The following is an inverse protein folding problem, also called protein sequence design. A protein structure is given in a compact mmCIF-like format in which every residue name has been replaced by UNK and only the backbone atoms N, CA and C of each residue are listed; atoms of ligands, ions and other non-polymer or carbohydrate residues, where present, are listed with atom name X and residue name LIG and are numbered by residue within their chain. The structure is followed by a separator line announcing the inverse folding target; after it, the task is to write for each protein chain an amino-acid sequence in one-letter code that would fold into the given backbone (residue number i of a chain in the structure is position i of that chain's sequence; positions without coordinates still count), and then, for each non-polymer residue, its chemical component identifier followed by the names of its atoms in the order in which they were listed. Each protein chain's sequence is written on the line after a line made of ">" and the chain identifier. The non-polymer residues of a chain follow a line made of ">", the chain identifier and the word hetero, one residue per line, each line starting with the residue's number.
data_IF_656852983308
#
_entry.id   IF_656852983308
#
_cell.length_a   1.000
_cell.length_b   1.000
_cell.length_c   1.000
_cell.angle_alpha   90.00
_cell.angle_beta   90.00
_cell.angle_gamma   90.00
#
_symmetry.space_group_name_H-M   'P 1'
#
loop_
_entity.id
_entity.type
_entity.pdbx_description
1 polymer ?
#
# COMPACT_ATOMS: atom_id res chain seq x y z
N UNK A 1 20.00 -4.46 -8.71
CA UNK A 1 18.99 -3.82 -7.19
C UNK A 1 19.79 -2.25 -6.62
N UNK A 2 19.61 -1.19 -7.12
CA UNK A 2 20.23 -0.13 -6.73
C UNK A 2 19.08 0.03 -5.16
N UNK A 3 19.87 -0.17 -3.89
CA UNK A 3 19.44 0.30 -2.85
C UNK A 3 18.53 1.59 -2.71
N UNK A 4 17.63 1.85 -2.56
CA UNK A 4 17.13 3.38 -2.84
C UNK A 4 17.59 3.56 -1.28
N UNK A 5 17.94 4.99 -1.39
CA UNK A 5 18.24 5.50 -0.09
C UNK A 5 17.01 7.14 0.13
N UNK A 6 16.13 7.06 -0.47
CA UNK A 6 15.26 7.91 0.35
C UNK A 6 14.23 7.26 1.35
N UNK A 7 14.03 8.34 2.58
CA UNK A 7 13.85 8.25 3.81
C UNK A 7 12.07 8.02 3.45
N UNK A 8 11.59 7.20 3.73
CA UNK A 8 9.85 7.12 3.71
C UNK A 8 9.20 8.03 4.64
N UNK A 9 8.15 8.85 3.94
CA UNK A 9 7.25 9.97 4.81
C UNK A 9 6.38 9.43 5.22
N UNK A 10 6.22 8.27 5.56
CA UNK A 10 4.67 7.41 5.81
C UNK A 10 5.37 6.03 5.90
N UNK A 11 5.08 5.41 6.97
CA UNK A 11 4.74 3.99 7.29
C UNK A 11 3.73 3.08 7.84
N UNK A 12 3.29 2.00 7.38
CA UNK A 12 2.12 1.33 8.08
C UNK A 12 2.53 -0.50 8.17
N UNK A 13 2.71 -0.87 9.24
CA UNK A 13 2.89 -2.17 9.92
C UNK A 13 1.40 -2.79 9.94
N UNK A 14 1.64 -4.04 8.96
CA UNK A 14 0.32 -5.36 9.07
C UNK A 14 1.22 -6.47 9.15
N UNK A 15 0.22 -7.62 9.20
CA UNK A 15 0.90 -8.99 9.63
C UNK A 15 0.14 -9.65 9.31
N UNK A 16 1.18 -10.75 8.71
CA UNK A 16 0.91 -11.89 8.37
C UNK A 16 0.82 -13.05 9.40
N UNK A 17 -0.42 -13.81 9.44
CA UNK A 17 -0.46 -14.91 10.45
C UNK A 17 -0.69 -16.51 9.51
N UNK A 18 0.66 -17.00 10.13
CA UNK A 18 0.78 -18.63 9.79
C UNK A 18 1.21 -19.33 10.71
N UNK A 19 0.90 -20.87 10.75
CA UNK A 19 1.61 -21.03 11.91
C UNK A 19 2.26 -21.37 12.74
N UNK A 20 1.47 -20.84 13.58
CA UNK A 20 1.69 -20.12 15.24
C UNK A 20 2.64 -18.83 15.08
N UNK A 21 3.05 -18.06 14.13
CA UNK A 21 3.88 -17.25 13.59
C UNK A 21 3.38 -15.84 13.21
N UNK A 22 3.88 -14.55 13.75
CA UNK A 22 3.46 -13.35 12.86
C UNK A 22 4.44 -13.13 12.47
N UNK A 23 4.03 -12.72 11.06
CA UNK A 23 5.57 -11.81 10.12
C UNK A 23 4.64 -10.14 10.07
N UNK A 24 5.37 -9.21 10.12
CA UNK A 24 5.55 -8.30 9.74
C UNK A 24 5.22 -7.97 7.88
N UNK A 25 4.75 -7.35 8.08
CA UNK A 25 4.23 -6.42 6.57
C UNK A 25 4.52 -4.95 6.82
N UNK A 26 5.76 -4.61 6.16
CA UNK A 26 6.01 -2.91 6.44
C UNK A 26 5.38 -2.61 5.24
N UNK A 27 4.59 -1.22 5.06
CA UNK A 27 4.51 -0.55 3.88
C UNK A 27 4.88 0.89 4.05
N UNK A 28 6.09 0.94 2.91
CA UNK A 28 6.52 2.89 3.17
C UNK A 28 5.73 3.12 1.88
N UNK A 29 5.85 4.64 2.11
CA UNK A 29 5.24 5.81 1.10
C UNK A 29 6.48 6.72 1.16
N UNK A 30 6.79 6.92 -0.27
CA UNK A 30 8.10 7.71 -0.31
C UNK A 30 7.37 9.23 -0.69
N UNK A 31 8.10 10.54 -0.58
CA UNK A 31 7.53 11.71 -1.01
C UNK A 31 7.42 11.71 -2.15
N UNK A 32 6.24 12.05 -2.72
CA UNK A 32 5.90 12.06 -4.44
C UNK A 32 6.88 13.28 -5.33
N UNK A 33 7.63 13.23 -5.81
CA UNK A 33 8.82 13.82 -6.57
C UNK A 33 8.19 13.92 -8.10
N UNK A 34 8.14 15.60 -8.81
CA UNK A 34 8.39 15.81 -9.63
C UNK A 34 9.82 14.88 -10.71
N UNK A 35 8.95 14.04 -11.70
CA UNK A 35 9.96 13.31 -12.70
C UNK A 35 10.17 13.87 -13.46
N UNK A 36 9.08 14.48 -14.29
CA UNK A 36 9.46 14.91 -15.29
C UNK A 36 8.99 16.60 -15.41
N UNK A 37 10.13 17.57 -15.57
CA UNK A 37 9.86 18.96 -15.71
C UNK A 37 8.91 19.63 -16.37
N UNK A 38 8.56 18.96 -17.30
CA UNK A 38 7.28 18.96 -18.43
C UNK A 38 5.90 19.03 -18.47
N UNK A 39 5.95 18.40 -17.71
CA UNK A 39 4.61 17.01 -17.79
C UNK A 39 3.47 16.90 -17.07
N UNK A 40 3.88 17.88 -15.23
CA UNK A 40 3.48 17.31 -14.63
C UNK A 40 3.36 16.32 -13.61
N UNK A 41 4.68 15.65 -14.08
CA UNK A 41 4.77 13.76 -13.91
C UNK A 41 4.94 14.08 -12.50
N UNK A 42 3.88 13.97 -11.23
CA UNK A 42 4.43 13.85 -9.81
C UNK A 42 4.58 12.10 -9.65
N UNK A 43 5.54 11.49 -9.38
CA UNK A 43 5.52 10.20 -8.55
C UNK A 43 5.34 10.02 -7.38
N UNK A 44 4.66 9.30 -6.89
CA UNK A 44 4.37 9.54 -5.58
C UNK A 44 4.37 7.35 -5.15
N UNK A 45 6.04 7.20 -5.22
CA UNK A 45 6.78 5.82 -5.16
C UNK A 45 6.39 5.05 -3.55
N UNK A 46 6.09 3.81 -3.53
CA UNK A 46 5.90 3.27 -2.39
C UNK A 46 6.26 1.56 -2.68
N UNK A 47 6.79 0.97 -1.23
CA UNK A 47 7.20 -0.53 -1.02
C UNK A 47 6.07 -1.55 -0.26
N UNK A 48 6.11 -2.55 -0.70
CA UNK A 48 5.37 -3.54 0.05
C UNK A 48 6.36 -4.49 0.36
N UNK A 49 6.98 -4.68 1.43
CA UNK A 49 7.43 -6.37 2.27
C UNK A 49 6.62 -7.12 2.65
N UNK A 50 6.29 -8.26 1.59
CA UNK A 50 6.10 -8.84 1.07
C UNK A 50 6.41 -10.70 2.01
N UNK A 51 7.03 -11.58 2.62
CA UNK A 51 7.25 -12.46 2.94
C UNK A 51 8.04 -12.88 1.32
N UNK A 52 9.51 -13.06 1.68
CA UNK A 52 10.36 -13.12 0.50
C UNK A 52 10.27 -12.42 -0.83
N UNK A 53 9.60 -11.43 -0.67
CA UNK A 53 9.95 -9.99 -1.66
C UNK A 53 8.87 -9.23 -1.50
N UNK A 54 9.87 -8.00 -1.99
CA UNK A 54 9.80 -6.69 -1.49
C UNK A 54 8.76 -6.13 -3.01
N UNK A 55 7.76 -5.91 -3.18
CA UNK A 55 7.31 -4.92 -4.02
C UNK A 55 7.30 -3.94 -4.58
N UNK A 56 8.00 -2.79 -5.26
CA UNK A 56 8.22 -1.58 -5.53
C UNK A 56 7.19 -1.16 -6.43
N UNK A 57 6.96 0.03 -6.06
CA UNK A 57 5.58 0.70 -7.24
C UNK A 57 5.57 1.69 -7.35
N UNK A 58 4.87 2.30 -7.61
CA UNK A 58 4.69 4.10 -7.74
C UNK A 58 3.10 4.33 -8.39
N UNK A 59 2.39 5.91 -8.05
CA UNK A 59 1.61 5.85 -8.85
C UNK A 59 1.57 7.40 -9.60
N UNK A 60 1.19 7.91 -10.50
CA UNK A 60 1.34 9.41 -11.02
C UNK A 60 0.31 9.98 -10.94
N UNK A 61 0.24 11.49 -10.94
CA UNK A 61 -0.38 12.31 -10.37
C UNK A 61 -0.18 13.81 -11.38
N UNK A 62 -1.04 14.30 -11.14
CA UNK A 62 -0.70 16.19 -11.83
C UNK A 62 0.13 16.62 -10.81
N UNK A 63 -0.39 16.58 -9.92
CA UNK A 63 0.50 17.10 -8.48
C UNK A 63 0.47 16.28 -7.07
N UNK A 64 2.22 16.12 -6.61
CA UNK A 64 1.96 15.63 -5.05
C UNK A 64 0.56 14.68 -4.80
N UNK A 65 -0.01 15.44 -4.45
CA UNK A 65 -1.48 15.00 -3.83
C UNK A 65 -2.51 14.21 -4.53
N UNK A 66 -2.33 14.45 -5.75
CA UNK A 66 -2.99 13.43 -6.79
C UNK A 66 -2.15 12.08 -6.98
N UNK A 67 -0.82 11.97 -6.97
CA UNK A 67 0.21 11.14 -6.95
C UNK A 67 0.23 10.58 -5.53
N UNK A 68 0.03 11.08 -4.38
CA UNK A 68 -0.25 10.58 -3.22
C UNK A 68 -1.33 9.87 -2.64
N UNK A 69 -2.46 10.40 -3.46
CA UNK A 69 -3.67 10.14 -3.12
C UNK A 69 -4.23 8.57 -4.02
N UNK A 70 -3.41 8.68 -5.51
CA UNK A 70 -3.47 7.38 -6.20
C UNK A 70 -2.46 6.22 -5.81
N UNK A 71 -1.24 6.92 -5.28
CA UNK A 71 -0.62 5.84 -4.55
C UNK A 71 -1.61 5.07 -3.62
N UNK A 72 -1.89 5.41 -2.62
CA UNK A 72 -2.76 5.28 -1.22
C UNK A 72 -3.72 3.88 -1.89
N UNK A 73 -4.38 4.35 -2.84
CA UNK A 73 -5.75 3.60 -3.61
C UNK A 73 -4.49 2.16 -4.33
N UNK A 74 -3.54 2.56 -4.74
CA UNK A 74 -2.32 1.05 -5.12
C UNK A 74 -2.59 0.46 -4.11
N UNK A 75 -1.76 0.92 -2.95
CA UNK A 75 -1.48 0.16 -1.74
C UNK A 75 -2.96 -0.59 -1.73
N UNK A 76 -4.02 0.33 -1.11
CA UNK A 76 -5.39 -0.36 -1.04
C UNK A 76 -5.38 -1.86 -2.08
N UNK A 77 -5.04 -1.51 -3.29
CA UNK A 77 -5.51 -2.46 -4.19
C UNK A 77 -4.60 -4.08 -3.90
N UNK A 78 -3.44 -3.66 -3.98
CA UNK A 78 -2.42 -4.53 -3.27
C UNK A 78 -2.76 -5.46 -1.97
N UNK A 79 -3.05 -4.80 -1.20
CA UNK A 79 -3.27 -5.23 -0.21
C UNK A 79 -4.62 -6.18 -0.19
N UNK A 80 -5.63 -5.90 -0.84
CA UNK A 80 -6.78 -6.45 -0.92
C UNK A 80 -6.89 -7.24 -2.11
N UNK A 81 -6.05 -7.39 -2.99
CA UNK A 81 -5.87 -8.65 -3.98
C UNK A 81 -4.92 -9.50 -3.66
N UNK A 82 -3.99 -9.27 -2.65
CA UNK A 82 -3.04 -10.11 -2.18
C UNK A 82 -3.97 -11.78 -1.87
N UNK A 83 -2.77 -12.66 -2.09
CA UNK A 83 -2.87 -14.30 -1.64
C UNK A 83 -3.10 -13.95 -0.16
N UNK A 84 -2.52 -13.49 0.40
CA UNK A 84 -2.19 -13.36 2.47
C UNK A 84 -4.14 -12.90 2.62
N UNK A 85 -4.64 -11.86 1.95
CA UNK A 85 -5.17 -11.54 2.29
C UNK A 85 -6.54 -12.79 2.37
N UNK A 86 -6.95 -13.07 0.70
CA UNK A 86 -7.83 -14.24 -0.17
C UNK A 86 -7.49 -15.65 1.22
N UNK A 87 -6.68 -15.82 1.73
CA UNK A 87 -6.20 -16.21 2.33
C UNK A 87 -6.55 -16.35 3.94
N UNK A 88 -7.33 -14.97 4.11
CA UNK A 88 -7.40 -14.28 5.85
C UNK A 88 -6.26 -14.79 6.55
N UNK A 89 -5.12 -14.24 5.78
CA UNK A 89 -4.21 -14.43 6.62
C UNK A 89 -3.36 -13.05 6.96
N UNK A 90 -3.29 -11.67 6.22
CA UNK A 90 -3.17 -10.42 6.55
C UNK A 90 -4.28 -9.93 7.68
N UNK A 91 -3.66 -9.61 8.80
CA UNK A 91 -4.05 -8.21 9.25
C UNK A 91 -3.55 -7.30 9.47
N UNK A 92 -4.08 -6.02 10.37
CA UNK A 92 -3.87 -4.61 10.59
C UNK A 92 -3.91 -3.92 11.95
N UNK A 93 -4.69 -4.65 12.59
CA UNK A 93 -5.17 -4.83 14.16
C UNK A 93 -5.42 -6.21 14.40
N UNK A 94 -6.84 -6.32 13.66
CA UNK A 94 -7.20 -7.60 14.20
C UNK A 94 -7.83 -8.23 12.33
N UNK A 95 -7.81 -9.64 12.81
CA UNK A 95 -8.24 -10.40 11.14
C UNK A 95 -10.17 -9.55 10.89
N UNK A 96 -10.14 -8.89 9.83
CA UNK A 96 -10.95 -8.70 9.06
C UNK A 96 -11.36 -7.14 9.48
N UNK A 97 -10.34 -6.60 10.09
CA UNK A 97 -10.68 -5.12 10.69
C UNK A 97 -10.51 -3.91 9.33
N UNK A 98 -10.00 -4.57 8.17
CA UNK A 98 -9.51 -3.80 7.33
C UNK A 98 -8.13 -3.03 7.81
N UNK A 99 -7.71 -2.54 6.35
CA UNK A 99 -6.46 -2.20 6.54
C UNK A 99 -5.98 -0.22 6.54
N UNK A 100 -6.81 0.19 6.39
CA UNK A 100 -7.19 1.74 6.59
C UNK A 100 -6.32 2.46 5.40
N UNK A 101 -6.63 1.31 4.14
CA UNK A 101 -5.92 2.26 2.94
C UNK A 101 -7.44 2.24 1.99
N UNK A 102 -7.66 3.22 1.05
CA UNK A 102 -8.61 3.35 0.43
C UNK A 102 -8.82 2.50 -0.82
N UNK A 103 -9.63 2.10 -1.64
CA UNK A 103 -9.41 1.86 -3.11
C UNK A 103 -10.36 1.93 -3.86
N UNK A 104 -10.39 2.19 -5.18
CA UNK A 104 -10.98 2.93 -6.49
C UNK A 104 -12.82 2.05 -6.01
N UNK A 105 -13.76 3.68 -6.42
CA UNK A 105 -15.12 2.83 -6.59
C UNK A 105 -15.58 1.59 -7.27
N UNK A 106 -14.71 1.21 -8.08
CA UNK A 106 -15.24 -0.30 -8.58
C UNK A 106 -14.44 -1.61 -8.02
N UNK A 107 -13.64 -1.58 -7.06
CA UNK A 107 -13.27 -2.63 -5.93
C UNK A 107 -13.96 -2.38 -4.58
N UNK A 108 -14.83 -1.47 -4.24
CA UNK A 108 -15.13 -1.33 -2.94
C UNK A 108 -15.78 -2.82 -2.35
N UNK A 109 -16.28 -3.56 -3.02
CA UNK A 109 -16.78 -4.79 -2.38
C UNK A 109 -15.84 -5.29 -1.97
N UNK A 110 -14.62 -5.38 -1.94
CA UNK A 110 -13.65 -6.12 -0.86
C UNK A 110 -13.22 -5.24 0.18
N UNK A 111 -14.26 -4.56 0.62
CA UNK A 111 -13.56 -3.77 1.73
C UNK A 111 -14.44 -4.87 3.21
N UNK A 112 -13.25 -4.63 4.44
CA UNK A 112 -14.24 -5.27 5.31
C UNK A 112 -13.90 -4.52 6.77
N UNK A 113 -14.51 -4.95 7.59
CA UNK A 113 -14.14 -4.18 8.80
C UNK A 113 -14.83 -2.79 8.56
N UNK A 114 -14.08 -1.91 9.53
CA UNK A 114 -13.74 -0.45 9.64
C UNK A 114 -13.52 0.21 7.95
N UNK A 115 -13.29 -0.13 7.38
CA UNK A 115 -12.52 0.14 6.03
C UNK A 115 -13.92 0.27 4.88
N UNK A 116 -15.47 -0.77 5.80
CA UNK A 116 -16.43 -0.29 4.82
C UNK A 116 -17.16 1.30 5.01
N UNK A 117 -16.47 1.99 5.80
CA UNK A 117 -16.74 3.09 6.28
C UNK A 117 -16.02 4.42 5.55
N UNK A 118 -15.04 4.12 4.55
CA UNK A 118 -14.16 4.59 3.82
C UNK A 118 -15.01 5.15 2.56
#
# INVERSE_FOLDING_TARGET
>A
MTSRTDTPIATRTLKIVGDGLEQKVEIRIYKPIDKTTENFDFHCEYEIDWPGKTLSSYAVGIDPVQALQLALNKIGIELYTSSFHKERRLKWFELGSGFGFPVPPNIRDVYEGDDKSL
#
